data_IF_661323703278
#
_entry.id   IF_661323703278
#
_cell.length_a   1.000
_cell.length_b   1.000
_cell.length_c   1.000
_cell.angle_alpha   90.00
_cell.angle_beta   90.00
_cell.angle_gamma   90.00
#
_symmetry.space_group_name_H-M   'P 1'
#
loop_
_entity.id
_entity.type
_entity.pdbx_description
1 polymer ?
#
# COMPACT_ATOMS: atom_id res chain seq x y z
N UNK A 1 -43.43 2.65 29.84
CA UNK A 1 -42.11 1.32 29.50
C UNK A 1 -42.00 1.82 28.22
N UNK A 2 -40.60 3.12 27.74
CA UNK A 2 -41.41 3.71 27.10
C UNK A 2 -40.17 3.21 25.61
N UNK A 3 -40.15 3.24 24.71
CA UNK A 3 -39.12 2.60 23.75
C UNK A 3 -38.80 3.54 23.17
N UNK A 4 -37.38 3.91 23.67
CA UNK A 4 -36.41 4.43 22.48
C UNK A 4 -36.19 4.07 21.31
N UNK A 5 -36.74 4.71 20.44
CA UNK A 5 -36.59 4.46 18.62
C UNK A 5 -35.21 5.08 18.90
N UNK A 6 -34.19 4.23 18.78
CA UNK A 6 -32.86 4.71 18.27
C UNK A 6 -32.99 5.61 16.61
N UNK A 7 -33.01 7.11 16.34
CA UNK A 7 -32.75 7.57 14.96
C UNK A 7 -31.78 7.38 14.29
N UNK A 8 -32.09 6.69 12.94
CA UNK A 8 -30.66 6.35 12.63
C UNK A 8 -30.14 7.39 12.49
N UNK A 9 -28.73 7.30 12.40
CA UNK A 9 -27.12 8.53 11.87
C UNK A 9 -28.06 8.48 10.35
N UNK A 10 -27.21 9.43 9.47
CA UNK A 10 -27.29 9.99 8.20
C UNK A 10 -26.78 8.69 7.69
N UNK A 11 -27.05 7.65 6.60
CA UNK A 11 -26.55 6.44 5.82
C UNK A 11 -26.07 7.57 4.56
N UNK A 12 -25.50 7.25 4.63
CA UNK A 12 -24.03 6.78 3.04
C UNK A 12 -25.19 6.00 1.93
N UNK A 13 -26.12 6.46 1.66
CA UNK A 13 -26.74 5.87 0.63
C UNK A 13 -26.26 6.36 -0.66
N UNK A 14 -26.01 5.13 -1.46
CA UNK A 14 -25.14 5.31 -2.26
C UNK A 14 -25.39 5.73 -3.62
N UNK A 15 -26.17 6.80 -3.90
CA UNK A 15 -26.73 7.64 -5.14
C UNK A 15 -26.34 9.14 -5.26
N UNK A 16 -26.78 9.62 -4.27
CA UNK A 16 -26.14 11.25 -4.36
C UNK A 16 -25.35 11.74 -4.63
N UNK A 17 -24.64 12.43 -5.70
CA UNK A 17 -23.95 13.36 -6.27
C UNK A 17 -23.67 14.25 -5.21
N UNK A 18 -22.73 14.04 -4.40
CA UNK A 18 -22.27 15.28 -3.21
C UNK A 18 -22.34 16.84 -3.93
N UNK A 19 -23.05 17.30 -4.26
CA UNK A 19 -22.56 18.74 -4.93
C UNK A 19 -21.69 19.43 -3.72
N UNK A 20 -20.98 19.68 -4.23
CA UNK A 20 -19.82 20.59 -3.38
C UNK A 20 -20.44 22.01 -3.91
N UNK A 21 -21.16 22.21 -2.84
CA UNK A 21 -21.36 24.04 -2.48
C UNK A 21 -20.08 24.25 -2.37
N UNK A 22 -20.05 25.42 -3.12
CA UNK A 22 -18.76 26.64 -2.53
C UNK A 22 -18.61 26.94 -1.44
N UNK A 23 -17.49 26.47 -0.25
CA UNK A 23 -17.74 26.66 0.91
C UNK A 23 -17.57 28.62 0.74
N UNK A 24 -18.14 29.02 1.84
CA UNK A 24 -18.24 30.68 2.05
C UNK A 24 -16.82 30.79 2.60
N UNK A 25 -16.37 31.78 2.55
CA UNK A 25 -14.88 32.36 3.06
C UNK A 25 -14.90 32.09 4.90
N UNK A 26 -16.27 32.37 5.44
CA UNK A 26 -16.64 32.36 7.01
C UNK A 26 -16.77 30.80 7.29
N UNK A 27 -17.35 30.18 6.57
CA UNK A 27 -17.67 29.04 6.92
C UNK A 27 -16.34 28.13 6.81
N UNK A 28 -15.28 28.20 5.75
CA UNK A 28 -14.30 27.39 5.75
C UNK A 28 -12.98 28.08 6.85
N UNK A 29 -13.06 29.36 7.50
CA UNK A 29 -12.36 29.87 8.58
C UNK A 29 -12.92 29.26 9.71
N UNK A 30 -14.36 28.60 9.99
CA UNK A 30 -15.14 28.18 11.43
C UNK A 30 -14.74 26.77 11.03
N UNK A 31 -14.51 25.98 10.07
CA UNK A 31 -14.25 24.44 9.68
C UNK A 31 -12.45 24.78 9.68
N UNK A 32 -11.68 25.90 9.51
CA UNK A 32 -10.01 25.26 10.01
C UNK A 32 -10.08 25.52 11.61
N UNK A 33 -10.83 26.31 12.40
CA UNK A 33 -11.14 26.77 13.83
C UNK A 33 -11.24 24.87 14.48
N UNK A 34 -12.52 24.40 13.61
CA UNK A 34 -12.66 23.15 14.37
C UNK A 34 -11.96 21.91 13.84
N UNK A 35 -11.00 21.99 12.56
CA UNK A 35 -10.08 21.40 12.53
C UNK A 35 -9.08 21.61 13.53
N UNK A 36 -8.09 22.47 14.12
CA UNK A 36 -7.08 22.76 14.77
C UNK A 36 -7.60 22.22 16.40
N UNK A 37 -9.01 21.90 16.80
CA UNK A 37 -9.52 21.59 17.64
C UNK A 37 -9.52 19.80 17.78
N UNK A 38 -9.86 19.51 16.37
CA UNK A 38 -9.83 17.75 15.98
C UNK A 38 -8.53 17.45 16.32
N UNK A 39 -7.32 18.14 15.74
CA UNK A 39 -6.13 17.85 15.81
C UNK A 39 -5.52 17.90 17.46
N UNK A 40 -5.86 19.17 18.12
CA UNK A 40 -5.65 18.70 19.48
C UNK A 40 -6.05 17.86 20.55
N UNK A 41 -7.37 17.03 20.18
CA UNK A 41 -8.22 16.41 20.71
C UNK A 41 -7.63 14.72 20.50
N UNK A 42 -6.68 14.95 18.84
CA UNK A 42 -6.40 13.60 18.56
C UNK A 42 -4.90 13.28 19.12
N UNK A 43 -4.16 14.83 19.25
CA UNK A 43 -2.91 14.70 19.92
C UNK A 43 -3.00 14.30 21.91
N UNK A 44 -4.54 14.35 22.34
CA UNK A 44 -4.60 14.49 23.58
C UNK A 44 -4.86 12.72 23.59
N UNK A 45 -5.26 12.09 22.96
CA UNK A 45 -5.55 10.33 22.64
C UNK A 45 -7.31 10.77 23.00
N UNK A 46 -7.65 11.89 22.68
CA UNK A 46 -9.60 11.67 22.45
C UNK A 46 -10.08 11.81 21.47
N UNK A 47 -9.53 10.06 20.45
CA UNK A 47 -10.09 9.87 19.55
C UNK A 47 -11.89 10.27 19.35
N UNK A 48 -12.20 10.18 20.55
CA UNK A 48 -14.13 10.02 19.94
C UNK A 48 -14.66 11.88 20.21
N UNK A 49 -13.81 12.88 20.60
CA UNK A 49 -14.00 14.29 20.48
C UNK A 49 -13.64 14.86 19.21
N UNK A 50 -12.38 14.37 18.89
CA UNK A 50 -11.62 14.12 17.56
C UNK A 50 -12.87 14.05 16.10
N UNK A 51 -13.34 12.64 16.77
CA UNK A 51 -14.12 12.38 15.47
C UNK A 51 -15.67 13.18 15.39
N UNK A 52 -16.09 13.92 16.56
CA UNK A 52 -17.61 14.62 16.59
C UNK A 52 -16.81 16.11 15.79
N UNK A 53 -15.40 16.50 16.07
CA UNK A 53 -15.20 17.58 15.40
C UNK A 53 -14.79 17.26 14.76
N UNK A 54 -14.49 16.40 13.70
CA UNK A 54 -14.58 16.34 12.40
C UNK A 54 -16.00 16.53 11.43
N UNK A 55 -16.93 15.42 12.15
CA UNK A 55 -17.99 15.55 11.87
C UNK A 55 -18.21 16.89 11.68
N UNK A 56 -18.62 18.00 12.63
CA UNK A 56 -18.83 19.05 12.86
C UNK A 56 -18.24 20.02 11.68
N UNK A 57 -17.01 19.62 11.47
CA UNK A 57 -15.98 20.56 10.18
C UNK A 57 -16.63 20.17 9.08
N UNK A 58 -17.15 18.67 9.07
CA UNK A 58 -17.85 18.26 7.23
C UNK A 58 -19.34 18.79 7.35
N UNK A 59 -19.97 19.06 8.37
CA UNK A 59 -21.60 19.35 8.31
C UNK A 59 -21.22 21.37 8.26
N UNK A 60 -20.42 21.91 8.55
CA UNK A 60 -19.62 23.45 8.32
C UNK A 60 -19.52 23.64 6.85
N UNK A 61 -18.41 22.88 6.21
CA UNK A 61 -17.54 23.19 5.13
C UNK A 61 -17.62 21.77 4.58
N UNK A 62 -19.02 20.96 4.02
CA UNK A 62 -18.97 19.77 3.16
C UNK A 62 -17.44 19.90 1.96
N UNK A 63 -17.41 20.70 1.25
CA UNK A 63 -16.71 21.47 -0.14
C UNK A 63 -15.57 21.60 1.05
N UNK A 64 -15.19 22.29 1.80
CA UNK A 64 -13.25 22.59 2.20
C UNK A 64 -12.68 21.38 1.89
N UNK A 65 -11.46 21.57 1.06
CA UNK A 65 -10.64 20.44 0.96
C UNK A 65 -9.79 19.91 1.93
N UNK A 66 -9.48 21.13 2.76
CA UNK A 66 -8.98 21.27 4.14
C UNK A 66 -9.78 19.96 5.09
N UNK A 67 -11.17 19.81 5.37
CA UNK A 67 -11.96 19.19 5.93
C UNK A 67 -11.66 17.98 5.26
N UNK A 68 -11.83 17.79 3.92
CA UNK A 68 -11.57 16.37 3.17
C UNK A 68 -10.55 15.82 3.21
N UNK A 69 -9.68 16.65 3.31
CA UNK A 69 -7.90 15.93 3.26
C UNK A 69 -8.16 15.78 4.81
N UNK A 70 -8.63 16.55 6.33
CA UNK A 70 -8.47 15.61 7.74
C UNK A 70 -9.28 14.48 7.37
N UNK A 71 -10.67 14.18 7.07
CA UNK A 71 -11.34 13.17 6.95
C UNK A 71 -10.89 11.91 6.67
N UNK A 72 -10.26 11.99 5.09
CA UNK A 72 -9.24 11.23 4.76
C UNK A 72 -8.25 10.47 5.80
N UNK A 73 -7.24 11.72 6.00
CA UNK A 73 -6.31 11.34 7.01
C UNK A 73 -6.91 10.11 7.95
N UNK A 74 -8.21 10.86 8.75
CA UNK A 74 -8.28 9.56 9.98
C UNK A 74 -9.28 8.76 9.39
N UNK A 75 -9.38 8.18 8.00
CA UNK A 75 -10.39 6.81 7.84
C UNK A 75 -8.71 6.49 7.21
N UNK A 76 -7.67 6.75 6.93
CA UNK A 76 -6.15 6.35 6.67
C UNK A 76 -5.82 5.56 8.15
N UNK A 77 -5.46 6.49 9.33
CA UNK A 77 -5.49 6.27 10.41
C UNK A 77 -6.15 5.13 10.80
N UNK A 78 -7.56 4.59 10.32
CA UNK A 78 -8.39 3.83 10.90
C UNK A 78 -8.09 2.08 10.25
N UNK A 79 -7.35 2.49 9.27
CA UNK A 79 -6.99 1.90 8.09
C UNK A 79 -8.10 1.21 7.19
N UNK A 80 -9.18 2.18 7.21
CA UNK A 80 -10.41 2.26 6.19
C UNK A 80 -9.99 2.49 4.43
N UNK A 81 -9.26 2.23 3.91
CA UNK A 81 -8.94 2.38 2.61
C UNK A 81 -9.66 3.05 1.72
N UNK A 82 -11.13 2.06 1.68
CA UNK A 82 -11.96 2.66 0.61
C UNK A 82 -12.51 3.42 0.59
N UNK A 83 -12.54 4.13 2.09
CA UNK A 83 -13.36 5.26 2.21
C UNK A 83 -12.29 6.48 2.02
N UNK A 84 -11.20 6.07 2.81
CA UNK A 84 -10.17 7.10 2.76
C UNK A 84 -9.81 7.44 0.63
N UNK A 85 -10.19 6.34 0.20
CA UNK A 85 -10.07 6.92 -1.29
C UNK A 85 -10.90 7.67 -1.97
N UNK A 86 -11.98 7.18 -1.40
CA UNK A 86 -13.28 7.84 -2.19
C UNK A 86 -13.49 9.57 -1.72
N UNK A 87 -12.89 10.02 0.11
CA UNK A 87 -12.83 11.12 0.51
C UNK A 87 -11.46 12.04 -0.28
N UNK A 88 -10.50 11.89 -0.51
CA UNK A 88 -9.48 12.34 -1.15
C UNK A 88 -9.89 12.44 -2.35
N UNK A 89 -10.63 11.41 -3.26
CA UNK A 89 -11.38 11.47 -4.70
C UNK A 89 -11.85 12.99 -4.99
N UNK A 90 -13.03 13.28 -3.71
CA UNK A 90 -13.82 14.36 -3.78
C UNK A 90 -12.89 15.57 -3.04
N UNK A 91 -11.77 15.31 -2.63
CA UNK A 91 -10.79 16.23 -2.22
C UNK A 91 -10.00 17.30 -3.65
N UNK A 92 -9.68 15.58 -4.35
CA UNK A 92 -9.09 16.09 -5.54
C UNK A 92 -10.21 16.72 -6.30
N UNK A 93 -11.04 16.35 -6.63
CA UNK A 93 -12.51 17.08 -7.88
C UNK A 93 -12.86 18.22 -7.59
N UNK A 94 -12.40 18.49 -6.07
CA UNK A 94 -12.74 20.38 -5.71
C UNK A 94 -11.10 21.07 -5.94
N UNK A 95 -10.18 20.83 -5.43
CA UNK A 95 -8.40 21.26 -5.74
C UNK A 95 -8.11 20.57 -6.76
N UNK A 96 -8.08 20.49 -7.56
CA UNK A 96 -7.14 19.58 -8.53
C UNK A 96 -5.38 19.71 -8.92
N UNK A 97 -5.30 21.25 -8.34
CA UNK A 97 -3.95 21.75 -8.40
C UNK A 97 -3.49 21.68 -7.08
N UNK A 98 -4.62 20.81 -6.25
CA UNK A 98 -3.60 20.71 -4.54
C UNK A 98 -2.60 19.61 -4.34
N UNK A 99 -1.29 19.67 -4.42
CA UNK A 99 -0.35 18.98 -4.56
C UNK A 99 -0.34 18.00 -3.20
N UNK A 100 -1.02 18.05 -2.32
CA UNK A 100 -1.07 17.61 -0.78
C UNK A 100 -2.13 16.29 -1.16
N UNK A 101 -3.42 16.36 -1.45
CA UNK A 101 -4.24 16.02 -1.90
C UNK A 101 -3.83 15.18 -3.22
N UNK A 102 -3.28 15.53 -4.07
CA UNK A 102 -3.09 14.69 -5.30
C UNK A 102 -2.04 13.98 -4.75
N UNK A 103 -1.28 13.69 -4.34
CA UNK A 103 -0.13 12.60 -3.43
C UNK A 103 -1.01 11.68 -2.73
N UNK A 104 -1.73 12.16 -1.91
CA UNK A 104 -2.63 11.30 -0.92
C UNK A 104 -3.24 10.64 -1.64
N UNK A 105 -4.47 11.19 -2.46
CA UNK A 105 -5.29 10.62 -3.43
C UNK A 105 -4.05 9.31 -4.33
N UNK A 106 -3.50 9.83 -5.41
CA UNK A 106 -2.74 8.53 -5.72
C UNK A 106 -2.00 7.41 -4.86
N UNK A 107 -1.45 8.03 -3.56
CA UNK A 107 -1.31 6.55 -2.76
C UNK A 107 -2.60 5.67 -1.99
N UNK A 108 -3.60 6.27 -1.93
CA UNK A 108 -4.42 5.77 -2.02
C UNK A 108 -5.59 4.71 -2.84
N UNK A 109 -5.34 5.63 -4.66
CA UNK A 109 -5.34 4.48 -5.79
C UNK A 109 -4.38 3.48 -5.24
N UNK A 110 -2.94 3.81 -4.80
CA UNK A 110 -2.42 2.46 -5.27
C UNK A 110 -2.91 0.92 -3.88
N UNK A 111 -3.14 1.74 -2.98
CA UNK A 111 -3.29 0.74 -1.67
C UNK A 111 -4.58 -0.27 -1.69
N UNK A 112 -5.38 0.78 -2.66
CA UNK A 112 -7.01 -0.36 -2.89
C UNK A 112 -6.67 -0.66 -3.86
N UNK A 113 -6.19 -0.49 -5.34
CA UNK A 113 -6.01 -1.35 -6.22
C UNK A 113 -4.92 -2.38 -5.83
N UNK A 114 -4.04 -2.28 -4.53
CA UNK A 114 -3.21 -3.60 -3.76
C UNK A 114 -3.94 -4.62 -3.27
N UNK A 115 -4.81 -3.95 -2.42
CA UNK A 115 -5.78 -4.33 -1.92
C UNK A 115 -6.62 -5.56 -2.17
N UNK A 116 -7.54 -4.95 -3.13
CA UNK A 116 -8.41 -5.64 -4.00
C UNK A 116 -7.90 -7.00 -5.41
N UNK A 117 -7.14 -6.42 -5.93
CA UNK A 117 -6.49 -7.53 -6.77
C UNK A 117 -5.00 -8.16 -6.45
N UNK A 118 -4.30 -8.81 -5.13
CA UNK A 118 -2.93 -8.80 -4.95
C UNK A 118 -2.73 -9.66 -6.43
N UNK A 119 -3.59 -10.35 -7.03
CA UNK A 119 -3.00 -11.47 -8.16
C UNK A 119 -3.26 -10.88 -9.32
N UNK A 120 -3.80 -9.38 -10.00
CA UNK A 120 -4.53 -9.22 -11.51
C UNK A 120 -3.44 -8.19 -11.45
N UNK A 121 -2.08 -7.96 -11.01
CA UNK A 121 -1.03 -6.90 -11.41
C UNK A 121 -0.65 -6.95 -12.75
N UNK A 122 -1.10 -6.45 -13.53
CA UNK A 122 -0.59 -6.29 -14.73
C UNK A 122 1.05 -5.68 -14.91
N UNK A 123 1.68 -6.61 -15.90
CA UNK A 123 3.23 -6.11 -15.96
C UNK A 123 3.61 -4.46 -16.12
N UNK A 124 2.60 -3.89 -16.76
CA UNK A 124 2.39 -2.59 -17.54
C UNK A 124 2.57 -2.02 -16.26
N UNK A 125 1.27 -2.05 -14.65
CA UNK A 125 1.18 -1.38 -13.51
C UNK A 125 2.52 -1.87 -12.43
N UNK A 126 3.67 -2.75 -12.98
CA UNK A 126 4.85 -2.79 -12.31
C UNK A 126 5.73 -1.88 -13.34
N UNK A 127 5.86 -1.42 -14.16
CA UNK A 127 6.51 -0.60 -14.88
C UNK A 127 6.78 0.90 -14.05
N UNK A 128 5.47 1.00 -13.24
CA UNK A 128 5.10 2.90 -12.99
C UNK A 128 5.13 2.72 -11.28
N UNK A 129 5.33 1.58 -10.90
CA UNK A 129 5.69 1.77 -9.49
C UNK A 129 6.88 1.52 -9.33
N UNK A 130 7.04 2.47 -7.93
CA UNK A 130 8.80 2.54 -7.59
C UNK A 130 9.29 1.34 -7.13
N UNK A 131 10.44 1.23 -7.81
CA UNK A 131 11.75 0.30 -8.93
C UNK A 131 11.43 -0.83 -7.61
N UNK A 132 11.67 -0.23 -6.32
CA UNK A 132 11.91 -1.43 -5.71
C UNK A 132 10.88 -1.95 -4.47
N UNK A 133 9.81 -1.74 -4.53
CA UNK A 133 8.57 -2.31 -4.00
C UNK A 133 8.23 -3.46 -5.35
N UNK A 134 8.07 -3.18 -6.42
CA UNK A 134 7.75 -3.79 -8.01
C UNK A 134 8.40 -5.00 -8.15
N UNK A 135 10.09 -4.45 -7.51
CA UNK A 135 11.64 -5.85 -6.75
C UNK A 135 10.82 -6.65 -6.17
N UNK A 136 10.77 -5.99 -4.89
CA UNK A 136 10.06 -7.43 -3.86
C UNK A 136 8.83 -8.03 -4.55
N UNK A 137 7.67 -7.61 -4.87
CA UNK A 137 6.65 -8.28 -5.36
C UNK A 137 7.39 -9.57 -6.41
N UNK A 138 7.86 -9.06 -7.21
CA UNK A 138 8.04 -10.26 -8.32
C UNK A 138 9.20 -11.30 -7.83
N UNK A 139 9.89 -10.87 -6.93
CA UNK A 139 10.87 -11.66 -6.07
C UNK A 139 10.27 -13.19 -5.19
N UNK A 140 8.79 -12.66 -4.66
CA UNK A 140 7.62 -13.64 -4.45
C UNK A 140 7.33 -14.57 -5.12
N UNK A 141 7.16 -14.65 -6.57
CA UNK A 141 6.71 -14.94 -7.31
C UNK A 141 7.65 -16.26 -8.63
N UNK A 142 9.02 -15.15 -8.63
CA UNK A 142 10.07 -16.04 -9.00
C UNK A 142 11.31 -15.38 -8.50
N UNK A 143 11.90 -16.01 -7.95
CA UNK A 143 13.66 -15.54 -7.22
C UNK A 143 14.38 -15.38 -8.28
N UNK A 144 14.70 -14.55 -8.09
CA UNK A 144 16.02 -13.88 -8.97
C UNK A 144 15.66 -12.47 -9.66
N UNK A 145 14.04 -12.67 -10.09
CA UNK A 145 13.84 -11.68 -11.09
C UNK A 145 13.85 -10.20 -10.50
N UNK A 146 13.39 -9.92 -9.21
CA UNK A 146 13.56 -8.80 -8.62
C UNK A 146 14.92 -7.95 -8.83
N UNK A 147 16.09 -8.94 -8.91
CA UNK A 147 17.07 -8.43 -8.95
C UNK A 147 17.69 -7.74 -10.49
N UNK A 148 17.40 -8.56 -11.27
CA UNK A 148 16.76 -8.10 -12.59
C UNK A 148 16.45 -6.99 -12.78
N UNK A 149 15.30 -7.15 -12.76
CA UNK A 149 14.69 -5.45 -12.53
C UNK A 149 15.63 -4.14 -11.63
N UNK A 150 16.49 -4.69 -10.42
CA UNK A 150 17.21 -3.90 -10.05
C UNK A 150 18.55 -3.96 -10.78
N UNK A 151 18.62 -4.56 -11.99
CA UNK A 151 19.54 -4.02 -12.38
C UNK A 151 21.14 -5.24 -12.14
N UNK A 152 21.06 -6.14 -11.18
CA UNK A 152 21.55 -7.19 -10.75
C UNK A 152 21.60 -8.48 -11.54
N UNK A 153 21.78 -8.38 -12.58
CA UNK A 153 21.20 -9.56 -13.54
C UNK A 153 21.91 -11.17 -13.33
N UNK A 154 23.37 -10.85 -13.13
CA UNK A 154 24.39 -11.99 -12.42
C UNK A 154 23.68 -12.46 -11.78
N UNK A 155 23.42 -11.80 -10.13
CA UNK A 155 22.34 -12.10 -9.12
C UNK A 155 21.69 -13.26 -9.25
N UNK A 156 20.61 -12.26 -10.47
CA UNK A 156 19.03 -12.65 -10.35
C UNK A 156 19.22 -14.01 -10.89
N UNK A 157 20.18 -14.33 -12.30
CA UNK A 157 20.88 -15.52 -13.18
C UNK A 157 21.20 -16.63 -12.06
N UNK A 158 21.85 -16.25 -11.12
CA UNK A 158 21.92 -17.74 -10.22
C UNK A 158 21.17 -17.91 -9.25
N UNK A 159 20.41 -16.90 -8.71
CA UNK A 159 18.97 -17.65 -7.71
C UNK A 159 18.04 -17.85 -8.82
N UNK A 160 17.75 -17.61 -9.84
CA UNK A 160 17.00 -18.02 -10.46
C UNK A 160 17.03 -19.78 -11.50
N UNK A 161 18.66 -19.78 -11.72
CA UNK A 161 18.99 -21.00 -12.15
C UNK A 161 19.22 -22.07 -10.75
N UNK A 162 19.14 -21.78 -9.78
CA UNK A 162 19.50 -22.63 -8.40
C UNK A 162 18.10 -23.26 -8.49
N UNK A 163 16.82 -22.29 -8.61
CA UNK A 163 15.63 -22.79 -8.27
C UNK A 163 15.15 -23.59 -9.16
N UNK A 164 15.43 -23.24 -10.61
CA UNK A 164 14.46 -24.10 -11.83
C UNK A 164 15.59 -25.85 -11.74
N UNK A 165 16.86 -25.57 -10.94
CA UNK A 165 17.75 -26.88 -10.77
C UNK A 165 17.24 -27.42 -9.56
N UNK A 166 16.81 -27.08 -8.80
CA UNK A 166 16.15 -27.53 -7.71
C UNK A 166 14.30 -28.50 -8.07
N UNK A 167 14.02 -27.72 -9.10
CA UNK A 167 12.62 -28.10 -9.50
C UNK A 167 12.88 -29.43 -10.67
N UNK A 168 13.75 -29.11 -11.52
CA UNK A 168 14.37 -30.28 -12.70
C UNK A 168 14.95 -31.32 -11.66
N UNK A 169 15.41 -31.40 -10.77
CA UNK A 169 16.06 -32.31 -9.91
C UNK A 169 14.53 -32.95 -9.27
N UNK A 170 13.84 -32.13 -8.51
CA UNK A 170 12.95 -32.83 -7.87
C UNK A 170 11.56 -33.52 -8.61
N UNK A 171 11.38 -33.05 -9.99
CA UNK A 171 10.83 -33.67 -11.25
C UNK A 171 10.58 -34.57 -12.38
N UNK A 172 12.35 -34.96 -12.00
CA UNK A 172 13.47 -36.04 -12.33
C UNK A 172 12.87 -37.32 -11.86
N UNK A 173 12.94 -36.99 -10.66
CA UNK A 173 12.17 -37.91 -9.57
C UNK A 173 11.33 -38.63 -9.49
N UNK A 174 10.96 -39.65 -10.46
CA UNK A 174 9.60 -40.66 -10.16
C UNK A 174 8.94 -40.80 -9.40
N UNK A 175 10.02 -41.17 -8.34
CA UNK A 175 8.99 -40.81 -6.63
C UNK A 175 8.53 -39.70 -5.41
N UNK A 176 9.37 -38.96 -6.21
CA UNK A 176 9.65 -37.47 -5.81
C UNK A 176 8.24 -36.87 -4.76
N UNK A 177 6.96 -37.21 -5.20
CA UNK A 177 6.05 -36.15 -4.76
C UNK A 177 5.21 -37.43 -3.84
N UNK A 178 5.65 -38.81 -4.83
CA UNK A 178 4.58 -39.42 -3.72
C UNK A 178 5.69 -39.94 -2.34
N UNK A 179 6.60 -39.97 -2.37
CA UNK A 179 7.41 -40.01 -1.04
C UNK A 179 7.44 -38.53 -0.13
N UNK A 180 6.93 -37.19 -1.03
CA UNK A 180 6.92 -36.47 -0.39
C UNK A 180 5.60 -36.90 0.67
N UNK A 181 4.24 -37.21 -0.04
CA UNK A 181 3.63 -37.32 0.08
C UNK A 181 3.32 -38.78 1.94
N UNK A 182 4.13 -39.18 1.32
CA UNK A 182 4.54 -40.30 2.48
C UNK A 182 5.44 -39.50 3.93
N UNK A 183 6.12 -38.81 3.76
CA UNK A 183 6.52 -38.17 4.88
C UNK A 183 6.04 -37.23 5.33
N UNK A 184 4.65 -36.50 4.56
CA UNK A 184 3.53 -35.83 5.54
C UNK A 184 2.48 -36.70 5.88
N UNK A 185 2.31 -37.81 5.95
CA UNK A 185 1.38 -38.92 6.45
C UNK A 185 0.20 -39.20 5.56
N UNK A 186 -0.01 -38.79 4.58
CA UNK A 186 -0.86 -38.38 3.40
C UNK A 186 -0.76 -39.48 2.26
N UNK A 187 0.10 -40.50 1.78
CA UNK A 187 0.48 -41.73 1.49
C UNK A 187 0.94 -42.69 2.22
N UNK A 188 0.83 -44.08 1.85
CA UNK A 188 1.25 -45.07 2.36
C UNK A 188 2.39 -45.61 1.12
N UNK A 189 3.53 -46.55 1.49
CA UNK A 189 4.52 -47.22 0.63
C UNK A 189 5.90 -45.76 0.09
N UNK A 190 6.44 -46.38 -0.70
CA UNK A 190 7.80 -45.60 -1.01
C UNK A 190 8.20 -44.24 -0.26
N UNK A 191 9.19 -44.70 -0.01
CA UNK A 191 10.85 -43.63 0.48
C UNK A 191 11.01 -42.72 -0.77
N UNK A 192 10.78 -41.44 -0.07
CA UNK A 192 11.46 -40.21 -1.34
C UNK A 192 12.69 -40.83 -1.66
N UNK A 193 12.93 -40.88 -3.12
CA UNK A 193 14.36 -40.80 -3.84
C UNK A 193 15.22 -39.86 -2.97
N UNK A 194 16.40 -40.27 -3.39
CA UNK A 194 17.46 -39.66 -2.29
C UNK A 194 17.77 -38.10 -2.71
N UNK A 195 17.22 -38.09 -4.14
CA UNK A 195 17.56 -36.82 -4.54
C UNK A 195 16.08 -35.73 -4.48
N UNK A 196 15.01 -36.35 -4.18
CA UNK A 196 14.07 -35.46 -3.98
C UNK A 196 13.89 -34.60 -2.79
N UNK A 197 14.88 -34.94 -1.46
CA UNK A 197 14.71 -34.17 -0.52
C UNK A 197 15.79 -32.55 -0.57
N UNK A 198 17.35 -33.77 -1.04
CA UNK A 198 17.89 -32.39 -1.57
C UNK A 198 17.29 -31.22 -2.49
N UNK A 199 17.00 -31.97 -4.16
CA UNK A 199 16.37 -30.80 -5.02
C UNK A 199 15.26 -29.79 -4.28
N UNK A 200 14.23 -30.39 -3.51
CA UNK A 200 13.16 -29.55 -2.86
C UNK A 200 13.99 -28.59 -1.79
N UNK A 201 15.22 -29.05 -1.36
CA UNK A 201 15.77 -28.03 -0.12
C UNK A 201 16.62 -26.80 -1.00
N UNK A 202 16.97 -27.27 -1.70
CA UNK A 202 17.57 -26.03 -3.08
C UNK A 202 16.57 -25.62 -3.43
N UNK A 203 15.56 -25.91 -4.12
CA UNK A 203 14.59 -24.79 -4.43
C UNK A 203 13.90 -23.99 -3.15
N UNK A 204 13.84 -24.74 -2.42
CA UNK A 204 13.07 -23.71 -1.62
C UNK A 204 14.54 -22.71 -0.15
N UNK A 205 15.61 -23.08 -0.54
CA UNK A 205 16.62 -22.57 0.14
C UNK A 205 17.07 -21.39 -1.11
N UNK A 206 17.00 -21.19 -2.34
CA UNK A 206 17.46 -20.47 -3.26
C UNK A 206 16.05 -19.09 -3.16
N UNK A 207 14.36 -19.67 -3.42
CA UNK A 207 13.39 -18.79 -3.07
C UNK A 207 13.51 -18.38 -1.83
N UNK A 208 13.91 -18.41 -0.42
CA UNK A 208 13.71 -17.75 0.72
C UNK A 208 15.10 -17.14 0.65
N UNK A 209 16.10 -17.25 -0.07
CA UNK A 209 17.55 -16.37 -0.61
C UNK A 209 16.41 -14.94 -1.11
N UNK A 210 16.32 -15.19 -2.29
CA UNK A 210 15.80 -14.09 -3.33
C UNK A 210 14.86 -13.54 -2.57
N UNK A 211 14.08 -13.40 -1.16
CA UNK A 211 12.79 -13.14 -0.79
C UNK A 211 13.63 -11.89 0.17
N UNK A 212 14.82 -12.40 0.93
CA UNK A 212 15.55 -11.92 1.84
C UNK A 212 16.31 -10.81 1.31
N UNK A 213 16.93 -10.79 -0.04
CA UNK A 213 17.70 -10.47 -0.80
C UNK A 213 17.27 -9.22 -1.45
N UNK A 214 16.00 -9.20 -2.31
CA UNK A 214 14.92 -8.38 -2.46
C UNK A 214 14.55 -7.18 -1.36
N UNK A 215 14.63 -7.88 -0.41
CA UNK A 215 14.08 -7.05 1.04
C UNK A 215 15.38 -6.13 1.00
N UNK A 216 16.39 -6.39 1.38
CA UNK A 216 17.39 -5.94 1.68
C UNK A 216 17.93 -4.70 0.88
N UNK A 217 18.13 -5.53 -0.59
CA UNK A 217 18.47 -4.41 -1.96
C UNK A 217 17.57 -3.22 -2.29
N UNK A 218 16.30 -3.42 -2.14
CA UNK A 218 15.18 -2.24 -1.78
C UNK A 218 15.32 -1.27 -1.04
N UNK A 219 15.28 -1.23 0.02
CA UNK A 219 15.78 -0.08 1.52
C UNK A 219 17.05 0.41 0.65
N UNK A 220 18.15 -0.01 0.16
CA UNK A 220 19.01 1.14 -0.47
C UNK A 220 18.73 1.88 -1.56
N UNK A 221 17.34 1.53 -2.12
CA UNK A 221 16.90 2.53 -3.39
C UNK A 221 16.12 3.65 -3.31
N UNK A 222 15.72 4.12 -1.80
CA UNK A 222 14.93 4.68 -1.35
C UNK A 222 16.14 6.51 -2.10
N UNK A 223 16.43 7.15 -2.67
CA UNK A 223 17.25 8.33 -2.84
C UNK A 223 17.03 8.92 -1.60
N UNK A 224 17.99 9.38 -0.90
CA UNK A 224 18.00 10.83 -0.02
C UNK A 224 18.56 11.64 -1.03
N UNK A 225 16.61 12.10 -1.11
CA UNK A 225 16.71 13.38 -2.26
C UNK A 225 17.41 14.42 -1.08
N UNK A 226 18.61 14.42 -1.81
CA UNK A 226 20.16 16.08 -1.35
C UNK A 226 19.48 16.77 -1.76
N UNK A 227 18.63 17.78 -0.72
CA UNK A 227 18.00 19.15 -1.25
C UNK A 227 19.00 19.75 -1.10
N UNK A 228 19.12 20.16 -2.51
CA UNK A 228 20.02 21.13 -3.27
C UNK A 228 19.46 22.96 -2.46
N UNK A 229 20.10 23.22 -1.51
CA UNK A 229 20.42 24.25 -0.82
C UNK A 229 20.47 25.66 -2.20
N UNK A 230 19.31 26.31 -2.57
CA UNK A 230 19.76 27.39 -3.26
C UNK A 230 20.00 28.47 -2.70
N UNK A 231 21.84 28.54 -3.14
CA UNK A 231 22.76 29.37 -3.00
C UNK A 231 22.01 30.83 -2.91
N UNK A 232 22.42 31.56 -1.29
CA UNK A 232 21.91 32.93 -1.23
C UNK A 232 22.19 33.50 -2.67
N UNK A 233 21.36 34.52 -3.08
CA UNK A 233 21.58 35.90 -4.11
C UNK A 233 22.89 36.24 -3.48
N UNK A 234 24.03 36.52 -3.22
CA UNK A 234 24.88 37.71 -2.74
C UNK A 234 25.94 38.61 -3.49
N UNK A 235 24.68 37.89 -4.68
CA UNK A 235 25.96 38.98 -5.99
C UNK A 235 25.01 39.09 -7.11
N UNK A 236 23.73 39.96 -6.50
CA UNK A 236 22.85 40.45 -7.40
C UNK A 236 23.22 42.45 -7.06
N UNK A 237 23.62 43.13 -8.33
CA UNK A 237 23.56 44.01 -8.51
C UNK A 237 22.04 45.30 -8.08
N UNK A 238 22.48 45.66 -6.57
CA UNK A 238 21.09 46.66 -6.84
C UNK A 238 20.18 47.39 -7.89
#
# INVERSE_FOLDING_TARGET
>A
MDGHASEPGPGLTDDQPVVLTPTTPEAAEDAERILRQANLARVRGDNSMADKLLQEAMSVAPGSVAVLEAVGDDYVHRKQWRKAFEVYEMAHKAEPTNISVERKYGEMVLKVKLAVDPFMMSASDVGTMASGKAAMLLSVFLPGVGQMVLGHYVKGGVMLGGWVLGWLGFLSDPSGFKGLMTMIGMAKGATPGPLALPSLALAVGFHLWSMFDSVSTSKGLTPREKIEHPVPPVDKPF
#
